data_IF_725758963645
#
_entry.id   IF_725758963645
#
_cell.length_a   1.000
_cell.length_b   1.000
_cell.length_c   1.000
_cell.angle_alpha   90.00
_cell.angle_beta   90.00
_cell.angle_gamma   90.00
#
_symmetry.space_group_name_H-M   'P 1'
#
loop_
_entity.id
_entity.type
_entity.pdbx_description
1 polymer ?
#
# COMPACT_ATOMS: atom_id res chain seq x y z
N UNK A 1 2.70 11.30 7.30
CA UNK A 1 1.70 10.33 7.70
C UNK A 1 1.36 10.02 9.31
N UNK A 2 0.23 9.90 10.02
CA UNK A 2 0.11 10.19 11.15
C UNK A 2 0.52 11.31 12.17
N UNK A 3 1.15 12.02 11.81
CA UNK A 3 1.47 13.29 12.15
C UNK A 3 0.89 14.85 11.68
N UNK A 4 0.33 14.28 10.32
CA UNK A 4 -0.29 15.41 9.44
C UNK A 4 -1.97 15.35 9.80
N UNK A 5 -2.22 14.22 10.55
CA UNK A 5 -3.73 13.90 11.74
C UNK A 5 -3.45 14.67 12.78
N UNK A 6 -2.25 15.34 13.49
CA UNK A 6 -2.21 15.73 15.16
C UNK A 6 -1.86 14.81 15.83
N UNK A 7 -1.98 13.45 15.75
CA UNK A 7 -1.45 12.47 16.52
C UNK A 7 0.11 12.69 16.77
N UNK A 8 0.70 12.64 18.43
CA UNK A 8 2.14 13.21 18.69
C UNK A 8 2.61 11.99 18.08
N UNK A 9 3.17 10.95 17.12
CA UNK A 9 4.10 10.38 16.92
C UNK A 9 5.25 10.62 16.41
N UNK A 10 6.44 9.99 17.46
CA UNK A 10 7.12 9.68 17.44
C UNK A 10 8.06 10.25 15.91
N UNK A 11 8.75 11.27 15.28
CA UNK A 11 9.24 10.87 13.71
C UNK A 11 10.21 9.96 13.49
N UNK A 12 10.75 9.05 14.98
CA UNK A 12 11.16 7.72 14.46
C UNK A 12 10.73 6.75 13.75
N UNK A 13 11.20 5.85 13.33
CA UNK A 13 11.00 4.75 12.61
C UNK A 13 10.70 3.60 13.15
N UNK A 14 9.71 3.15 14.15
CA UNK A 14 9.28 1.97 15.33
C UNK A 14 10.13 0.56 14.39
N UNK A 15 10.04 0.68 12.82
CA UNK A 15 10.46 -0.95 12.95
C UNK A 15 11.58 -0.90 12.80
N UNK A 16 12.55 0.50 12.28
CA UNK A 16 14.09 0.02 12.55
C UNK A 16 14.52 0.68 13.45
N UNK A 17 13.92 1.93 14.20
CA UNK A 17 14.53 3.01 15.30
C UNK A 17 15.47 3.89 14.56
N UNK A 18 15.29 4.04 13.65
CA UNK A 18 15.47 5.46 12.74
C UNK A 18 14.80 6.69 12.91
N UNK A 19 15.96 7.96 13.61
CA UNK A 19 15.00 9.19 14.17
C UNK A 19 14.71 9.63 13.19
N UNK A 20 14.27 9.52 11.93
CA UNK A 20 13.42 10.24 10.73
C UNK A 20 13.03 8.89 10.00
N UNK A 21 11.43 9.06 9.73
CA UNK A 21 10.59 8.20 9.15
C UNK A 21 9.87 8.93 8.19
N UNK A 22 10.88 9.42 6.74
CA UNK A 22 10.09 10.07 5.39
C UNK A 22 9.37 8.78 4.51
N UNK A 23 7.88 9.30 4.02
CA UNK A 23 7.92 8.22 3.66
C UNK A 23 8.68 7.17 2.47
N UNK A 24 9.66 8.06 1.95
CA UNK A 24 10.50 6.98 0.85
C UNK A 24 11.30 5.98 2.35
N UNK A 25 11.70 6.29 3.23
CA UNK A 25 12.52 5.37 4.69
C UNK A 25 11.56 4.47 4.52
N UNK A 26 10.32 4.56 5.15
CA UNK A 26 8.94 3.56 5.67
C UNK A 26 8.95 2.44 4.20
N UNK A 27 9.27 3.20 2.92
CA UNK A 27 8.73 2.23 1.72
C UNK A 27 9.66 1.67 1.31
N UNK A 28 10.90 1.95 1.15
CA UNK A 28 12.18 2.01 0.62
C UNK A 28 13.47 1.56 1.33
N UNK A 29 13.61 2.72 2.14
CA UNK A 29 15.25 2.97 2.51
C UNK A 29 15.03 2.39 4.12
N UNK A 30 14.02 1.67 4.81
CA UNK A 30 13.75 1.24 6.34
C UNK A 30 14.64 -0.45 5.78
N UNK A 31 15.40 -0.84 7.13
CA UNK A 31 15.78 -2.22 7.38
C UNK A 31 14.88 -2.74 6.90
N UNK A 32 13.48 -3.16 7.47
CA UNK A 32 12.25 -4.46 7.28
C UNK A 32 12.13 -4.30 5.72
N UNK A 33 12.12 -3.01 5.48
CA UNK A 33 11.29 -2.59 3.92
C UNK A 33 12.16 -3.01 3.07
N UNK A 34 13.32 -3.47 3.13
CA UNK A 34 14.60 -3.87 1.59
C UNK A 34 14.57 -4.88 2.18
N UNK A 35 14.02 -5.67 3.81
CA UNK A 35 14.61 -7.11 4.03
C UNK A 35 12.84 -7.92 2.75
N UNK A 36 11.78 -6.93 3.04
CA UNK A 36 10.81 -7.52 2.33
C UNK A 36 10.46 -7.10 0.55
N UNK A 37 10.96 -6.28 0.01
CA UNK A 37 11.38 -5.92 -1.07
C UNK A 37 12.31 -7.50 -1.75
N UNK A 38 13.25 -7.26 -1.00
CA UNK A 38 14.12 -8.53 -1.21
C UNK A 38 13.75 -10.49 -1.64
N UNK A 39 12.87 -10.27 -0.19
CA UNK A 39 12.92 -11.34 -0.05
C UNK A 39 11.23 -11.70 -0.79
N UNK A 40 10.98 -10.75 -1.40
CA UNK A 40 9.47 -11.03 -2.25
C UNK A 40 9.81 -11.75 -3.67
N UNK A 41 8.77 -11.83 -4.58
CA UNK A 41 9.14 -12.51 -5.54
C UNK A 41 9.58 -11.54 -6.78
N UNK A 42 10.10 -10.32 -6.49
CA UNK A 42 9.86 -9.19 -7.37
C UNK A 42 11.77 -8.66 -6.98
N UNK A 43 12.53 -9.37 -5.70
CA UNK A 43 13.59 -9.47 -5.76
C UNK A 43 14.29 -8.17 -5.91
N UNK A 44 13.44 -6.92 -5.58
CA UNK A 44 13.93 -5.54 -5.62
C UNK A 44 14.92 -5.52 -4.40
N UNK A 45 15.88 -4.51 -5.11
CA UNK A 45 17.36 -3.67 -4.31
C UNK A 45 16.81 -2.56 -4.06
N UNK A 46 15.36 -2.03 -2.94
CA UNK A 46 14.82 -1.07 -3.09
C UNK A 46 16.34 0.18 -2.49
N UNK A 47 17.38 -0.21 -1.62
CA UNK A 47 18.23 1.23 -1.73
C UNK A 47 18.64 1.52 -3.01
N UNK A 48 18.68 0.78 -4.15
CA UNK A 48 19.43 1.24 -5.47
C UNK A 48 18.25 2.51 -6.62
N UNK A 49 17.17 2.32 -5.32
CA UNK A 49 15.62 3.08 -6.26
C UNK A 49 15.76 4.35 -5.63
N UNK A 50 16.14 5.48 -6.45
CA UNK A 50 16.08 6.70 -5.85
C UNK A 50 15.25 7.79 -6.72
N UNK A 51 14.64 8.77 -5.42
CA UNK A 51 13.64 9.66 -5.94
C UNK A 51 13.52 10.76 -4.83
N UNK A 52 13.68 11.86 -5.17
CA UNK A 52 13.21 13.22 -4.21
C UNK A 52 12.02 13.23 -3.09
N UNK A 53 11.42 12.53 -4.05
CA UNK A 53 9.98 12.52 -2.84
C UNK A 53 9.56 11.11 -3.35
N UNK A 54 8.19 10.35 -2.51
CA UNK A 54 8.12 8.99 -2.64
C UNK A 54 7.21 8.83 -4.27
N UNK A 55 6.77 9.88 -4.90
CA UNK A 55 6.21 9.68 -6.42
C UNK A 55 7.21 9.58 -7.03
N UNK A 56 8.37 9.79 -7.36
CA UNK A 56 9.43 9.93 -7.69
C UNK A 56 10.22 8.41 -7.87
N UNK A 57 10.21 8.62 -6.41
CA UNK A 57 10.48 6.72 -6.18
C UNK A 57 9.82 5.59 -6.79
N UNK A 58 8.39 6.12 -6.38
CA UNK A 58 7.82 4.84 -6.91
C UNK A 58 7.76 4.78 -8.83
N UNK A 59 8.02 6.01 -9.43
CA UNK A 59 8.26 6.20 -10.65
C UNK A 59 9.55 5.26 -11.24
N UNK A 60 10.30 5.61 -10.03
CA UNK A 60 11.83 4.91 -10.70
C UNK A 60 11.89 3.61 -10.20
N UNK A 61 11.01 3.08 -9.63
CA UNK A 61 11.04 1.62 -9.06
C UNK A 61 10.00 0.59 -9.95
N UNK A 62 8.94 1.50 -11.06
CA UNK A 62 8.07 0.49 -12.10
C UNK A 62 8.66 0.72 -13.18
N UNK A 63 9.58 1.38 -13.54
CA UNK A 63 10.23 2.18 -14.65
C UNK A 63 10.74 0.68 -15.53
N UNK A 64 11.50 0.15 -14.71
CA UNK A 64 11.87 -1.42 -15.77
C UNK A 64 10.86 -2.39 -15.66
N UNK A 65 9.83 -2.30 -15.18
CA UNK A 65 8.48 -3.41 -15.76
C UNK A 65 7.36 -2.31 -16.64
N UNK A 66 7.75 -1.67 -16.89
CA UNK A 66 6.75 -1.04 -18.06
C UNK A 66 6.91 -1.63 -19.28
N UNK A 67 7.40 -2.67 -20.05
CA UNK A 67 7.59 -3.20 -20.92
C UNK A 67 7.25 -4.40 -20.91
N UNK A 68 7.05 -4.66 -20.00
CA UNK A 68 7.22 -6.59 -19.70
C UNK A 68 5.70 -6.85 -19.67
N UNK A 69 5.33 -7.97 -20.29
CA UNK A 69 3.83 -8.46 -20.72
C UNK A 69 3.31 -8.77 -19.50
N UNK A 70 3.33 -8.96 -18.21
CA UNK A 70 2.60 -9.16 -17.25
C UNK A 70 3.03 -7.65 -16.07
N UNK A 71 3.12 -6.83 -16.82
CA UNK A 71 3.70 -5.60 -15.96
C UNK A 71 2.65 -5.41 -14.82
N UNK A 72 1.26 -5.49 -14.90
CA UNK A 72 0.30 -5.26 -14.44
C UNK A 72 0.10 -6.37 -13.34
N UNK A 73 0.63 -7.45 -13.08
CA UNK A 73 0.75 -8.31 -12.10
C UNK A 73 1.84 -7.80 -11.32
N UNK A 74 3.01 -7.35 -12.01
CA UNK A 74 4.30 -7.10 -11.03
C UNK A 74 4.14 -5.80 -10.36
N UNK A 75 3.00 -4.63 -10.73
CA UNK A 75 3.11 -3.42 -9.80
C UNK A 75 2.11 -3.51 -9.05
N UNK A 76 0.53 -4.89 -9.26
CA UNK A 76 -0.11 -5.22 -8.12
C UNK A 76 0.51 -5.85 -6.84
N UNK A 77 1.28 -6.50 -7.12
CA UNK A 77 2.41 -7.55 -6.42
C UNK A 77 3.26 -6.01 -5.60
N UNK A 78 3.97 -5.02 -6.15
CA UNK A 78 4.59 -3.93 -5.49
C UNK A 78 3.29 -3.13 -5.00
N UNK A 79 2.26 -2.69 -5.27
CA UNK A 79 1.19 -2.03 -3.81
C UNK A 79 0.79 -2.97 -3.09
N UNK A 80 0.68 -4.03 -2.76
CA UNK A 80 0.48 -4.93 -1.78
C UNK A 80 1.96 -4.98 -0.69
N UNK A 81 3.09 -4.89 -1.35
CA UNK A 81 4.06 -5.13 -0.47
C UNK A 81 4.04 -3.77 0.02
N UNK A 82 3.15 -2.69 -0.41
CA UNK A 82 3.79 -1.16 0.20
C UNK A 82 2.51 -1.68 1.21
N UNK A 83 1.95 -1.53 1.32
CA UNK A 83 0.60 -1.92 1.86
C UNK A 83 0.94 -3.23 2.87
N UNK A 84 1.54 -4.05 3.10
CA UNK A 84 2.06 -4.75 3.99
C UNK A 84 3.22 -4.19 4.71
N UNK A 85 3.85 -3.59 4.30
CA UNK A 85 4.77 -2.41 5.17
C UNK A 85 4.06 -1.30 5.81
N UNK A 86 3.28 -0.78 5.26
CA UNK A 86 2.32 0.23 6.02
C UNK A 86 1.82 -0.78 7.52
N UNK A 87 1.07 -1.97 6.84
CA UNK A 87 0.34 -3.00 8.32
C UNK A 87 1.76 -2.73 9.01
N UNK A 88 2.30 -3.45 9.08
CA UNK A 88 3.76 -3.80 9.61
C UNK A 88 3.90 -2.72 11.09
N UNK A 89 4.17 -1.32 10.07
CA UNK A 89 4.59 -0.43 11.13
C UNK A 89 3.35 -0.08 11.66
N UNK A 90 2.14 -0.11 11.40
CA UNK A 90 1.03 0.43 12.32
C UNK A 90 0.84 -0.97 13.42
N UNK A 91 1.29 -2.08 13.13
CA UNK A 91 1.32 -3.19 14.17
C UNK A 91 2.53 -3.13 15.58
N UNK A 92 3.57 -2.55 15.07
CA UNK A 92 4.38 -2.26 15.55
C UNK A 92 4.35 -1.24 16.37
N UNK A 93 3.09 0.01 15.81
CA UNK A 93 2.89 1.48 16.86
C UNK A 93 1.75 0.61 17.71
N UNK A 94 1.36 0.47 17.46
CA UNK A 94 -0.24 0.24 18.21
C UNK A 94 -0.67 -1.28 19.20
N UNK A 95 0.25 -2.11 18.63
CA UNK A 95 0.43 -3.65 19.55
C UNK A 95 1.67 -3.75 19.42
N UNK A 96 2.94 -3.32 19.30
CA UNK A 96 4.81 -3.39 19.59
C UNK A 96 4.82 -5.25 18.98
N UNK A 97 4.02 -5.80 17.98
CA UNK A 97 4.25 -6.44 16.87
C UNK A 97 5.62 -6.60 16.32
N UNK A 98 6.36 -7.51 15.99
CA UNK A 98 7.51 -7.54 14.82
C UNK A 98 7.29 -8.39 14.04
N UNK A 99 7.29 -7.68 12.59
CA UNK A 99 6.82 -8.33 11.71
C UNK A 99 8.52 -9.25 10.84
N UNK A 100 8.02 -10.14 10.39
CA UNK A 100 8.89 -10.89 9.93
C UNK A 100 8.57 -10.54 8.29
N UNK A 101 10.15 -10.10 7.70
CA UNK A 101 9.92 -9.73 5.89
C UNK A 101 9.12 -10.73 4.96
N UNK A 102 10.09 -11.49 5.21
CA UNK A 102 9.59 -12.95 4.29
C UNK A 102 7.89 -13.12 4.51
N UNK A 103 7.29 -13.28 5.80
CA UNK A 103 6.11 -13.29 5.97
C UNK A 103 5.22 -12.29 5.57
N UNK A 104 5.55 -11.10 5.08
CA UNK A 104 5.12 -10.10 5.02
C UNK A 104 5.30 -10.00 3.79
N UNK A 105 6.20 -10.43 2.88
CA UNK A 105 6.36 -10.29 1.57
C UNK A 105 5.45 -11.86 0.70
N UNK A 106 5.41 -12.91 1.07
CA UNK A 106 4.37 -13.75 1.48
C UNK A 106 3.73 -13.19 1.17
N UNK A 107 2.35 -12.64 2.47
CA UNK A 107 1.41 -12.31 2.84
C UNK A 107 0.70 -11.16 1.49
N UNK A 108 1.76 -10.28 0.62
CA UNK A 108 1.69 -9.60 0.02
C UNK A 108 1.13 -9.81 -1.52
N UNK A 109 2.22 -11.06 -1.83
CA UNK A 109 1.97 -11.67 -2.50
C UNK A 109 0.49 -12.31 -3.13
N UNK A 110 0.29 -13.49 -1.74
CA UNK A 110 -1.26 -14.57 -1.82
C UNK A 110 -2.15 -13.16 -1.70
N UNK A 111 -2.23 -12.12 -1.29
CA UNK A 111 -3.63 -11.18 -1.69
C UNK A 111 -3.01 -10.42 -2.77
N UNK A 112 -2.15 -10.16 -3.61
CA UNK A 112 -2.35 -10.00 -4.70
C UNK A 112 -2.71 -10.75 -5.94
N UNK A 113 -2.75 -12.12 -5.54
CA UNK A 113 -3.40 -13.27 -6.13
C UNK A 113 -4.67 -13.32 -6.11
N UNK A 114 -5.30 -13.52 -4.69
CA UNK A 114 -6.35 -13.54 -4.65
C UNK A 114 -7.22 -12.15 -4.51
N UNK A 115 -6.97 -11.04 -4.82
CA UNK A 115 -7.50 -9.63 -5.69
C UNK A 115 -7.88 -10.03 -7.14
N UNK A 116 -6.67 -10.68 -8.19
CA UNK A 116 -6.53 -11.25 -9.31
C UNK A 116 -7.97 -12.11 -9.28
N UNK A 117 -7.99 -12.86 -8.85
CA UNK A 117 -9.05 -13.80 -8.94
C UNK A 117 -10.60 -13.17 -8.90
N UNK A 118 -10.35 -12.21 -8.13
CA UNK A 118 -11.95 -11.45 -7.89
C UNK A 118 -12.08 -10.22 -8.62
N UNK A 119 -10.75 -10.06 -9.13
CA UNK A 119 -11.29 -8.77 -10.89
C UNK A 119 -11.88 -9.11 -11.90
N UNK A 120 -10.74 -11.27 -12.01
CA UNK A 120 -11.15 -11.34 -13.12
C UNK A 120 -12.81 -12.23 -13.18
N UNK A 121 -13.49 -12.42 -11.92
CA UNK A 121 -14.25 -13.18 -11.97
C UNK A 121 -15.52 -11.95 -11.87
N UNK A 122 -15.07 -10.85 -11.53
CA UNK A 122 -15.93 -9.25 -11.54
C UNK A 122 -16.24 -8.99 -13.17
N UNK A 123 -15.09 -9.00 -13.94
CA UNK A 123 -15.09 -8.70 -15.17
C UNK A 123 -15.99 -9.77 -15.67
N UNK A 124 -16.42 -10.87 -15.85
CA UNK A 124 -16.80 -11.76 -16.17
C UNK A 124 -18.47 -11.72 -16.40
N UNK A 125 -18.76 -10.87 -15.11
CA UNK A 125 -20.48 -10.85 -14.52
C UNK A 125 -20.48 -9.80 -15.23
N UNK A 126 -19.73 -8.27 -14.93
CA UNK A 126 -19.97 -7.38 -15.66
C UNK A 126 -20.27 -7.13 -17.34
N UNK A 127 -20.20 -8.31 -18.13
CA UNK A 127 -20.21 -8.01 -19.55
C UNK A 127 -21.79 -7.44 -20.01
N UNK A 128 -21.58 -6.30 -20.65
CA UNK A 128 -22.88 -5.18 -20.63
C UNK A 128 -24.47 -6.15 -21.20
N UNK A 129 -25.13 -6.99 -20.37
CA UNK A 129 -26.41 -6.75 -21.24
C UNK A 129 -27.26 -6.23 -20.49
N UNK A 130 -27.11 -5.16 -21.49
CA UNK A 130 -28.49 -3.88 -21.97
C UNK A 130 -28.32 -2.96 -20.83
N UNK A 131 -28.60 -1.91 -21.41
CA UNK A 131 -28.18 -0.48 -20.88
C UNK A 131 -29.02 -0.14 -19.58
N UNK A 132 -28.37 0.40 -18.47
CA UNK A 132 -29.27 1.22 -17.37
C UNK A 132 -28.26 1.89 -16.62
N UNK A 133 -28.83 3.32 -17.71
CA UNK A 133 -28.56 4.79 -17.07
C UNK A 133 -28.99 5.19 -16.00
N UNK A 134 -27.92 5.01 -15.07
CA UNK A 134 -27.87 5.61 -13.91
C UNK A 134 -26.69 6.81 -13.66
N UNK A 135 -27.79 8.17 -13.64
CA UNK A 135 -26.92 9.57 -13.67
C UNK A 135 -25.44 9.34 -12.86
N UNK A 136 -25.05 9.98 -13.15
CA UNK A 136 -23.53 10.15 -12.01
C UNK A 136 -23.84 11.16 -10.72
N UNK A 137 -24.21 9.99 -9.70
CA UNK A 137 -24.62 10.83 -8.06
C UNK A 137 -22.97 11.14 -8.16
N UNK A 138 -22.66 12.48 -8.31
CA UNK A 138 -21.20 12.95 -7.52
C UNK A 138 -20.88 12.53 -6.56
N UNK A 139 -19.88 12.10 -6.15
CA UNK A 139 -19.19 11.69 -5.43
C UNK A 139 -18.46 12.81 -4.61
N UNK A 140 -19.58 13.05 -4.12
CA UNK A 140 -19.78 14.55 -2.84
C UNK A 140 -18.60 14.51 -1.77
N UNK A 141 -17.94 15.44 -1.79
CA UNK A 141 -17.33 15.92 -0.53
C UNK A 141 -17.57 15.49 0.09
N UNK A 142 -16.94 14.95 1.42
CA UNK A 142 -17.28 14.47 2.86
C UNK A 142 -18.09 15.56 3.92
N UNK A 143 -18.95 15.61 4.52
CA UNK A 143 -19.77 16.40 4.48
C UNK A 143 -19.89 16.00 6.32
N UNK A 144 -19.83 16.75 7.43
CA UNK A 144 -19.89 16.07 8.94
C UNK A 144 -20.76 16.30 9.39
N UNK A 145 -21.50 14.66 9.90
CA UNK A 145 -23.01 14.66 10.11
C UNK A 145 -23.63 15.50 10.98
N UNK A 146 -25.00 15.65 11.25
CA UNK A 146 -25.75 16.51 12.11
C UNK A 146 -25.93 16.46 13.50
N UNK A 147 -25.50 16.97 14.36
CA UNK A 147 -25.44 17.28 16.04
C UNK A 147 -27.02 16.00 15.95
N UNK A 148 -26.86 15.24 17.19
CA UNK A 148 -26.24 14.66 17.63
C UNK A 148 -25.56 13.70 17.27
N UNK A 149 -25.75 13.32 15.63
CA UNK A 149 -25.11 12.20 15.21
C UNK A 149 -23.38 12.23 14.79
N UNK A 150 -23.06 10.72 15.28
CA UNK A 150 -21.21 10.90 15.05
C UNK A 150 -21.48 9.42 14.04
N UNK A 151 -20.40 9.43 13.07
CA UNK A 151 -20.10 8.93 11.71
C UNK A 151 -19.41 7.91 12.61
N UNK A 152 -18.68 6.53 12.80
CA UNK A 152 -18.22 5.74 13.58
C UNK A 152 -17.86 5.00 12.12
N UNK A 153 -16.67 4.79 11.35
CA UNK A 153 -16.01 4.18 10.80
C UNK A 153 -15.45 2.56 11.12
N UNK A 154 -16.87 1.37 10.94
CA UNK A 154 -15.96 -0.05 11.52
C UNK A 154 -15.40 -0.20 9.92
N UNK A 155 -13.95 -1.29 10.65
CA UNK A 155 -13.54 -2.17 9.51
C UNK A 155 -14.37 -3.60 9.19
#
# INVERSE_FOLDING_TARGET
MLRSRHLPVDPSCLLCNSDFEPPIHLFGSCFLARQVWYSSNLQVDSQKIVGRNFIEWWLSLVRPWSNLGNKDEIIRVAIFLLWQIWKARNAKVFSNVQACPLVTAQTAHHLALEFSVVVAEQAVHNSPSSSVSSSPTSIGQWVLPPFPLFKLNVD
#
